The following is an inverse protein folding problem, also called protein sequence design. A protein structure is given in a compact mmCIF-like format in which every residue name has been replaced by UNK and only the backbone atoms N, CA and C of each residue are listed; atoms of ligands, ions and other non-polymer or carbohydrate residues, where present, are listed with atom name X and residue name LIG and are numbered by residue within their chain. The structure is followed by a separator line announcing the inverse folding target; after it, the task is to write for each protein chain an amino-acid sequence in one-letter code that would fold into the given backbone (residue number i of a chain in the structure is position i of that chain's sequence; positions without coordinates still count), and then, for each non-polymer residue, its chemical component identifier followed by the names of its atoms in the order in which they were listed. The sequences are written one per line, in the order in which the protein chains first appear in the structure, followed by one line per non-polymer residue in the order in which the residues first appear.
data_IF_564407756762
#
_entry.id   IF_564407756762
#
_cell.length_a   1.000
_cell.length_b   1.000
_cell.length_c   1.000
_cell.angle_alpha   90.00
_cell.angle_beta   90.00
_cell.angle_gamma   90.00
#
_symmetry.space_group_name_H-M   'P 1'
#
loop_
_entity.id
_entity.type
_entity.pdbx_description
1 polymer ?
#
# COMPACT_ATOMS: atom_id res chain seq x y z
N UNK A 1 12.46 9.57 -38.01
CA UNK A 1 11.03 8.97 -37.45
C UNK A 1 10.22 9.18 -36.12
N UNK A 2 9.29 9.80 -36.15
CA UNK A 2 8.85 10.41 -35.01
C UNK A 2 8.03 9.31 -33.99
N UNK A 3 9.19 9.00 -33.15
CA UNK A 3 9.33 7.53 -31.91
C UNK A 3 7.96 8.59 -30.66
N UNK A 4 7.44 9.55 -30.68
CA UNK A 4 6.71 9.61 -29.22
C UNK A 4 5.32 9.00 -29.38
N UNK A 5 4.49 8.70 -30.49
CA UNK A 5 3.51 7.62 -30.39
C UNK A 5 4.19 6.25 -29.61
N UNK A 6 5.06 6.15 -29.63
CA UNK A 6 5.53 4.72 -29.19
C UNK A 6 6.01 4.87 -27.88
N UNK A 7 6.64 5.92 -27.39
CA UNK A 7 6.88 5.96 -25.98
C UNK A 7 5.53 6.57 -25.18
N UNK A 8 4.77 7.11 -25.70
CA UNK A 8 3.40 7.10 -24.91
C UNK A 8 2.38 6.19 -24.95
N UNK A 9 2.34 4.85 -25.88
CA UNK A 9 1.33 3.86 -25.17
C UNK A 9 2.35 3.16 -24.52
N UNK A 10 3.65 3.07 -24.41
CA UNK A 10 4.38 2.40 -23.38
C UNK A 10 4.49 3.01 -22.06
N UNK A 11 4.25 4.46 -22.02
CA UNK A 11 4.24 4.89 -20.66
C UNK A 11 3.01 4.64 -20.20
N UNK A 12 1.67 4.45 -20.94
CA UNK A 12 0.33 4.41 -20.61
C UNK A 12 0.45 2.80 -19.85
N UNK A 13 0.92 2.23 -21.15
CA UNK A 13 1.26 0.84 -20.44
C UNK A 13 1.73 0.41 -18.47
N UNK A 14 3.04 1.33 -18.57
CA UNK A 14 3.09 1.46 -17.12
C UNK A 14 2.46 1.33 -16.28
N UNK A 15 1.81 2.59 -16.19
CA UNK A 15 1.21 3.03 -15.06
C UNK A 15 -0.41 2.20 -15.00
N UNK A 16 -0.54 1.15 -16.50
CA UNK A 16 -1.99 0.82 -16.11
C UNK A 16 -1.11 -0.49 -14.76
N UNK A 17 -0.01 -1.13 -15.45
CA UNK A 17 1.06 -1.79 -14.71
C UNK A 17 0.95 -1.38 -12.99
N UNK A 18 1.22 -0.33 -12.82
CA UNK A 18 1.31 -0.03 -11.74
C UNK A 18 -0.64 0.42 -10.83
N UNK A 19 -1.19 0.62 -11.29
CA UNK A 19 -2.35 0.85 -11.11
C UNK A 19 -2.93 -0.64 -10.84
N UNK A 20 -2.45 -1.71 -11.34
CA UNK A 20 -2.77 -3.23 -11.21
C UNK A 20 -2.12 -3.32 -10.09
N UNK A 21 -0.84 -2.77 -9.86
CA UNK A 21 0.23 -3.63 -8.61
C UNK A 21 -0.55 -3.01 -7.62
N UNK A 22 -0.50 -1.92 -7.28
CA UNK A 22 -1.15 -1.18 -6.17
C UNK A 22 -2.60 -1.61 -5.59
N UNK A 23 -3.29 -2.19 -6.73
CA UNK A 23 -4.45 -2.90 -6.61
C UNK A 23 -4.64 -4.26 -5.44
N UNK A 24 -3.14 -4.85 -5.87
CA UNK A 24 -2.70 -6.17 -5.82
C UNK A 24 -2.26 -5.97 -4.20
N UNK A 25 -1.29 -4.50 -4.29
CA UNK A 25 -1.07 -4.12 -2.69
C UNK A 25 -2.08 -4.17 -1.96
N UNK A 26 -3.17 -3.75 -2.13
CA UNK A 26 -4.65 -3.76 -1.41
C UNK A 26 -5.18 -4.80 -0.76
N UNK A 27 -5.47 -5.86 -1.88
CA UNK A 27 -5.56 -7.49 -1.65
C UNK A 27 -4.44 -8.10 -0.56
N UNK A 28 -2.97 -7.48 -0.77
CA UNK A 28 -2.24 -7.99 -0.03
C UNK A 28 -2.24 -7.33 1.81
N UNK A 29 -2.82 -6.40 1.82
CA UNK A 29 -2.72 -5.49 2.97
C UNK A 29 -4.04 -6.21 3.93
N UNK A 30 -4.84 -6.34 3.39
CA UNK A 30 -6.09 -6.99 3.65
C UNK A 30 -5.90 -8.46 4.60
N UNK A 31 -4.87 -9.36 3.52
CA UNK A 31 -4.52 -10.57 4.44
C UNK A 31 -3.09 -10.43 5.41
N UNK A 32 -3.04 -8.93 5.59
CA UNK A 32 -1.63 -8.91 6.51
C UNK A 32 -0.25 -9.39 5.69
N UNK A 33 0.11 -9.69 4.66
CA UNK A 33 1.01 -9.85 4.11
C UNK A 33 1.96 -8.68 3.85
N UNK A 34 2.64 -8.15 4.39
CA UNK A 34 3.53 -6.80 4.74
C UNK A 34 4.66 -7.73 3.71
N UNK A 35 5.53 -8.40 3.79
CA UNK A 35 6.44 -8.64 3.11
C UNK A 35 6.06 -9.11 1.17
N UNK A 36 4.82 -9.04 1.40
CA UNK A 36 4.62 -9.50 -0.44
C UNK A 36 4.16 -7.42 -0.61
N UNK A 37 3.44 -7.01 0.53
CA UNK A 37 3.49 -5.24 -0.05
C UNK A 37 4.98 -4.70 0.12
N UNK A 38 5.40 -4.95 0.67
CA UNK A 38 7.30 -3.90 0.11
C UNK A 38 8.01 -4.69 -1.27
N UNK A 39 7.41 -6.02 -1.85
CA UNK A 39 8.43 -6.53 -3.06
C UNK A 39 7.37 -5.74 -4.13
N UNK A 40 5.91 -5.87 -4.02
CA UNK A 40 4.54 -5.20 -4.95
C UNK A 40 5.13 -3.39 -4.91
N UNK A 41 5.53 -3.12 -3.98
CA UNK A 41 5.82 -1.41 -4.01
C UNK A 41 7.45 -1.37 -4.90
N UNK A 42 7.89 -2.25 -4.70
CA UNK A 42 9.25 -2.20 -5.48
C UNK A 42 8.93 -2.10 -7.05
N UNK A 43 8.25 -3.23 -7.43
CA UNK A 43 7.85 -3.46 -8.96
C UNK A 43 6.95 -2.10 -9.37
N UNK A 44 6.36 -1.67 -8.33
CA UNK A 44 5.25 -0.55 -9.06
C UNK A 44 6.26 0.88 -9.08
N UNK A 45 7.07 1.32 -8.02
CA UNK A 45 8.33 2.31 -8.15
C UNK A 45 9.13 2.35 -9.43
N UNK A 46 9.49 0.97 -9.32
CA UNK A 46 10.54 0.64 -10.65
C UNK A 46 9.45 1.07 -11.87
N UNK A 47 8.07 0.35 -12.59
CA UNK A 47 7.27 0.52 -13.31
C UNK A 47 7.29 2.23 -13.45
N UNK A 48 6.73 3.11 -12.91
CA UNK A 48 6.39 4.28 -12.67
C UNK A 48 7.89 5.19 -13.02
N UNK A 49 9.01 4.67 -12.39
CA UNK A 49 10.11 5.68 -13.20
C UNK A 49 10.19 5.67 -14.15
N UNK A 50 10.51 4.31 -14.43
CA UNK A 50 10.45 3.92 -16.03
C UNK A 50 9.46 4.84 -17.05
N UNK A 51 8.26 5.38 -16.73
CA UNK A 51 7.16 5.76 -17.51
C UNK A 51 7.56 6.98 -17.19
N UNK A 52 7.54 7.59 -16.11
CA UNK A 52 7.49 8.84 -16.35
C UNK A 52 8.65 10.24 -16.28
N UNK A 53 9.97 8.68 -16.81
CA UNK A 53 11.62 9.21 -17.40
C UNK A 53 11.38 10.23 -18.39
N UNK A 54 10.56 9.53 -19.66
CA UNK A 54 10.75 10.81 -20.93
C UNK A 54 9.60 11.89 -20.41
N UNK A 55 9.68 13.00 -21.12
CA UNK A 55 8.69 14.50 -20.99
C UNK A 55 7.57 13.78 -21.49
N UNK A 56 6.48 14.51 -20.97
CA UNK A 56 5.03 13.76 -21.73
C UNK A 56 4.81 14.85 -22.75
N UNK A 57 3.88 14.16 -23.53
CA UNK A 57 3.75 14.98 -24.96
C UNK A 57 2.19 15.38 -24.57
N UNK A 58 1.78 16.71 -25.23
CA UNK A 58 0.50 16.89 -24.80
C UNK A 58 -0.61 16.41 -25.14
N UNK A 59 -0.69 15.60 -26.01
CA UNK A 59 -1.92 14.43 -26.62
C UNK A 59 -2.13 13.51 -25.36
N UNK A 60 -0.99 13.15 -24.81
CA UNK A 60 -1.34 12.31 -23.51
C UNK A 60 -1.45 12.67 -22.39
N UNK A 61 -1.13 13.68 -22.34
CA UNK A 61 -1.10 14.06 -20.71
C UNK A 61 -2.64 14.42 -19.79
N UNK A 62 -3.96 13.99 -20.57
CA UNK A 62 -4.84 13.95 -20.14
C UNK A 62 -4.61 11.87 -19.16
N UNK A 63 -4.67 11.21 -20.50
CA UNK A 63 -4.45 10.04 -19.47
C UNK A 63 -3.75 9.37 -18.99
N UNK A 64 -2.40 10.41 -18.72
CA UNK A 64 -1.36 10.32 -18.05
C UNK A 64 -1.46 11.15 -16.50
N UNK A 65 -2.43 11.81 -17.05
CA UNK A 65 -2.87 12.42 -15.10
C UNK A 65 -4.11 11.68 -14.29
N UNK A 66 -4.94 11.20 -15.26
CA UNK A 66 -6.31 10.69 -14.80
C UNK A 66 -5.66 9.37 -14.21
N UNK A 67 -4.26 8.37 -14.65
CA UNK A 67 -3.60 7.82 -14.25
C UNK A 67 -3.18 7.91 -12.81
N UNK A 68 -2.28 9.09 -12.65
CA UNK A 68 -1.62 9.57 -11.25
C UNK A 68 -2.84 9.95 -10.52
N UNK A 69 -3.42 10.52 -11.11
CA UNK A 69 -4.96 10.80 -9.51
C UNK A 69 -5.38 9.92 -9.55
N UNK A 70 -5.61 8.71 -10.17
CA UNK A 70 -5.97 7.10 -9.66
C UNK A 70 -4.87 6.68 -8.42
N UNK A 71 -3.69 6.49 -9.21
CA UNK A 71 -2.92 5.72 -8.42
C UNK A 71 -2.12 6.71 -7.05
N UNK A 72 -2.59 8.02 -7.06
CA UNK A 72 -2.68 8.69 -5.32
C UNK A 72 -4.04 8.36 -4.33
N UNK A 73 -5.17 8.14 -5.30
CA UNK A 73 -6.66 7.32 -4.38
C UNK A 73 -5.96 5.99 -3.80
N UNK A 74 -5.31 5.34 -4.73
CA UNK A 74 -5.01 4.12 -4.17
C UNK A 74 -3.95 4.54 -2.95
N UNK A 75 -3.20 5.15 -3.27
CA UNK A 75 -1.85 5.04 -2.11
C UNK A 75 -2.75 5.56 -0.75
N UNK A 76 -3.66 6.34 -1.31
CA UNK A 76 -4.74 7.18 0.51
C UNK A 76 -5.12 6.17 0.71
N UNK A 77 -5.63 5.05 0.08
CA UNK A 77 -6.50 3.96 0.65
C UNK A 77 -5.45 2.99 1.21
N UNK A 78 -4.25 2.50 0.50
CA UNK A 78 -3.27 1.90 1.69
C UNK A 78 -3.07 2.64 2.52
N UNK A 79 -2.17 3.57 2.82
CA UNK A 79 -1.92 4.87 4.20
C UNK A 79 -3.18 4.38 4.72
N UNK A 80 -4.34 4.34 4.31
CA UNK A 80 -5.54 4.11 5.58
C UNK A 80 -5.06 2.78 5.92
N UNK A 81 -5.13 1.44 5.30
CA UNK A 81 -5.45 0.13 5.51
C UNK A 81 -3.92 -0.23 7.05
N UNK A 82 -2.83 0.60 6.11
CA UNK A 82 -1.86 0.04 7.23
C UNK A 82 -1.67 0.92 8.97
N UNK A 83 -2.33 2.13 8.33
CA UNK A 83 -2.47 2.72 9.51
C UNK A 83 -4.00 2.06 10.77
N UNK A 84 -5.02 1.54 10.23
CA UNK A 84 -6.04 0.76 10.67
C UNK A 84 -5.23 -0.49 11.06
N UNK A 85 -4.44 -1.49 10.36
CA UNK A 85 -3.89 -2.62 11.00
C UNK A 85 -2.74 -2.25 12.35
N UNK A 86 -2.19 -1.08 11.92
CA UNK A 86 -1.21 -0.70 12.86
C UNK A 86 -2.12 -0.76 14.49
N UNK A 87 -3.02 0.32 14.31
CA UNK A 87 -4.43 0.69 15.89
C UNK A 87 -4.64 -0.20 15.99
N UNK A 88 -5.24 -1.81 15.49
CA UNK A 88 -5.72 -2.68 15.50
C UNK A 88 -4.77 -3.48 16.54
N UNK A 89 -3.61 -3.75 15.99
CA UNK A 89 -2.48 -4.43 16.30
C UNK A 89 -2.23 -4.12 17.48
N UNK A 90 -2.04 -2.61 18.09
CA UNK A 90 -1.35 -2.26 19.44
C UNK A 90 -2.78 -2.11 20.30
N UNK A 91 -3.90 -2.20 20.08
CA UNK A 91 -5.08 -2.54 20.89
C UNK A 91 -5.06 -3.66 21.03
N UNK A 92 -4.70 -4.88 20.44
CA UNK A 92 -4.84 -6.38 20.83
C UNK A 92 -3.50 -6.67 21.56
N UNK A 93 -2.59 -5.88 21.80
CA UNK A 93 -1.23 -5.99 23.03
C UNK A 93 -2.01 -5.73 24.18
N UNK A 94 -2.55 -4.62 24.08
CA UNK A 94 -3.04 -3.57 25.46
C UNK A 94 -3.96 -3.93 26.22
N UNK A 95 -4.34 -5.19 25.56
CA UNK A 95 -5.77 -5.68 25.73
C UNK A 95 -5.23 -7.25 26.54
N UNK A 96 -4.32 -7.87 26.02
CA UNK A 96 -3.19 -9.03 26.14
C UNK A 96 -2.61 -8.33 27.37
N UNK A 97 -1.81 -7.46 27.71
CA UNK A 97 -1.44 -6.81 28.47
C UNK A 97 -2.37 -6.76 29.89
N UNK A 98 -3.55 -5.93 30.05
CA UNK A 98 -4.31 -5.95 31.00
C UNK A 98 -4.89 -7.18 31.72
N UNK A 99 -5.25 -8.34 30.33
CA UNK A 99 -5.72 -9.48 30.69
C UNK A 99 -4.77 -10.28 31.80
N UNK A 100 -3.32 -9.99 31.67
CA UNK A 100 -2.19 -11.07 32.32
C UNK A 100 -2.35 -10.19 33.65
N UNK A 101 -2.46 -8.78 33.75
CA UNK A 101 -1.86 -8.33 34.77
C UNK A 101 -3.66 -8.28 35.96
N UNK A 102 -4.76 -8.38 35.39
CA UNK A 102 -5.88 -8.81 35.96
C UNK A 102 -5.58 -10.48 36.46
N UNK A 103 -5.09 -11.33 35.59
CA UNK A 103 -4.80 -12.71 35.99
C UNK A 103 -3.93 -12.85 37.19
N UNK A 104 -2.68 -12.03 37.13
CA UNK A 104 -2.08 -11.86 38.38
C UNK A 104 -2.48 -11.60 39.72
N UNK A 105 -3.42 -10.36 39.15
CA UNK A 105 -3.89 -9.80 40.64
C UNK A 105 -5.02 -10.81 41.36
N UNK A 106 -5.89 -11.70 40.83
CA UNK A 106 -6.72 -12.52 41.19
C UNK A 106 -5.53 -13.70 41.67
N UNK A 107 -4.50 -13.92 41.11
CA UNK A 107 -3.70 -15.05 41.72
C UNK A 107 -2.96 -14.33 43.43
N UNK A 108 -2.86 -13.79 42.93
CA UNK A 108 -1.94 -13.15 44.75
C UNK A 108 -3.32 -12.67 45.60
N UNK A 109 -4.41 -12.51 45.34
CA UNK A 109 -5.40 -12.32 46.10
C UNK A 109 -5.85 -13.94 46.69
N UNK A 110 -5.98 -15.09 45.73
CA UNK A 110 -6.36 -16.23 45.78
C UNK A 110 -4.97 -16.97 46.90
N UNK A 111 -3.83 -16.66 46.90
CA UNK A 111 -3.11 -16.86 47.77
C UNK A 111 -2.67 -16.53 49.19
N UNK A 112 -3.22 -15.28 49.43
CA UNK A 112 -3.20 -14.64 51.33
C UNK A 112 -3.81 -15.26 51.73
N UNK A 113 -4.72 -15.99 51.18
CA UNK A 113 -6.03 -16.90 52.13
C UNK A 113 -5.26 -18.14 52.39
#
# INVERSE_FOLDING_TARGET
MNDLPIIGAQRQQQLQDAIALSKNMLETAERGDWEGIIELEKQRREGMMAGLKEPVAVEEAEGVNDSLQTLMQLNDQLTGMVQRARSETAQQFAALQNGRNAASAYQSVSKQR
#
